data_IF_290249980683
#
_entry.id   IF_290249980683
#
_cell.length_a   1.000
_cell.length_b   1.000
_cell.length_c   1.000
_cell.angle_alpha   90.00
_cell.angle_beta   90.00
_cell.angle_gamma   90.00
#
_symmetry.space_group_name_H-M   'P 1'
#
loop_
_entity.id
_entity.type
_entity.pdbx_description
1 polymer ?
#
# COMPACT_ATOMS: atom_id res chain seq x y z
N UNK A 1 -7.84 23.81 -3.99
CA UNK A 1 -8.84 22.88 -3.24
C UNK A 1 -9.90 23.71 -3.44
N UNK A 2 -10.95 22.97 -3.25
CA UNK A 2 -12.29 23.84 -3.82
C UNK A 2 -12.56 23.60 -2.28
N UNK A 3 -13.66 24.72 -2.44
CA UNK A 3 -14.72 24.62 -1.25
C UNK A 3 -15.29 23.38 -0.83
N UNK A 4 -15.78 22.82 -1.24
CA UNK A 4 -16.51 21.42 -1.08
C UNK A 4 -15.52 20.46 -0.32
N UNK A 5 -14.24 20.01 -0.94
CA UNK A 5 -13.29 19.14 -0.23
C UNK A 5 -12.63 19.43 1.02
N UNK A 6 -12.61 20.95 1.28
CA UNK A 6 -11.91 21.59 2.46
C UNK A 6 -12.99 20.88 3.90
N UNK A 7 -14.74 21.37 3.27
CA UNK A 7 -15.83 20.80 4.11
C UNK A 7 -15.60 19.57 4.35
N UNK A 8 -15.81 18.74 3.45
CA UNK A 8 -15.25 17.31 3.72
C UNK A 8 -14.39 16.76 4.98
N UNK A 9 -13.37 17.49 4.49
CA UNK A 9 -12.00 17.50 5.24
C UNK A 9 -12.56 17.62 6.72
N UNK A 10 -13.05 18.78 6.82
CA UNK A 10 -13.58 19.53 8.64
C UNK A 10 -14.45 18.38 8.63
N UNK A 11 -15.23 18.27 7.84
CA UNK A 11 -16.76 17.22 8.58
C UNK A 11 -15.84 15.92 8.94
N UNK A 12 -14.99 15.23 8.04
CA UNK A 12 -14.08 14.15 8.64
C UNK A 12 -13.44 13.85 9.57
N UNK A 13 -12.79 15.73 10.20
CA UNK A 13 -11.97 15.77 11.10
C UNK A 13 -13.30 15.67 12.49
N UNK A 14 -14.51 16.51 12.29
CA UNK A 14 -15.23 16.64 13.40
C UNK A 14 -15.64 15.39 13.53
N UNK A 15 -16.23 14.70 12.85
CA UNK A 15 -16.66 13.47 12.76
C UNK A 15 -15.54 11.89 13.70
N UNK A 16 -14.20 12.49 13.54
CA UNK A 16 -13.39 11.84 14.53
C UNK A 16 -13.47 11.98 15.55
N UNK A 17 -12.94 13.49 15.91
CA UNK A 17 -13.29 13.76 17.12
C UNK A 17 -14.32 13.26 18.25
N UNK A 18 -15.86 13.82 17.55
CA UNK A 18 -16.96 12.95 18.09
C UNK A 18 -16.93 11.60 18.47
N UNK A 19 -16.77 10.97 17.17
CA UNK A 19 -16.53 9.30 17.68
C UNK A 19 -15.34 8.81 18.82
N UNK A 20 -14.01 9.84 18.47
CA UNK A 20 -13.25 9.29 19.59
C UNK A 20 -13.75 10.10 21.09
N UNK A 21 -14.52 11.13 21.19
CA UNK A 21 -15.03 11.57 22.55
C UNK A 21 -16.15 10.38 22.85
N UNK A 22 -16.81 10.23 22.25
CA UNK A 22 -18.06 8.78 22.15
C UNK A 22 -17.21 7.93 22.86
N UNK A 23 -15.80 7.06 22.03
CA UNK A 23 -15.44 5.92 22.86
C UNK A 23 -14.44 5.91 24.10
N UNK A 24 -14.10 7.19 24.14
CA UNK A 24 -13.18 7.69 25.60
C UNK A 24 -13.78 8.30 26.74
N UNK A 25 -15.42 8.70 26.07
CA UNK A 25 -15.53 9.95 27.24
C UNK A 25 -15.08 11.29 27.60
N UNK A 26 -14.59 11.49 26.94
CA UNK A 26 -13.35 13.14 26.96
C UNK A 26 -14.39 13.85 26.90
N UNK A 27 -14.86 14.48 27.35
CA UNK A 27 -15.68 15.65 27.39
C UNK A 27 -15.02 16.68 26.55
N UNK A 28 -13.49 17.08 26.75
CA UNK A 28 -12.87 18.00 26.31
C UNK A 28 -12.50 17.68 24.34
N UNK A 29 -12.38 16.33 24.35
CA UNK A 29 -12.51 16.56 22.36
C UNK A 29 -13.78 16.52 21.83
N UNK A 30 -15.43 16.66 22.83
CA UNK A 30 -16.20 16.95 22.48
C UNK A 30 -16.67 18.53 22.01
N UNK A 31 -16.05 19.76 22.46
CA UNK A 31 -15.74 21.19 22.57
C UNK A 31 -14.39 21.69 21.95
N UNK A 32 -13.65 20.26 21.85
CA UNK A 32 -12.78 20.56 20.38
C UNK A 32 -13.64 20.68 19.08
N UNK A 33 -13.83 19.20 18.83
CA UNK A 33 -14.96 19.09 17.59
C UNK A 33 -15.82 19.93 17.06
N UNK A 34 -16.91 20.58 18.40
CA UNK A 34 -18.09 21.90 18.51
C UNK A 34 -17.21 22.90 17.83
N UNK A 35 -15.84 23.18 18.35
CA UNK A 35 -15.20 24.49 17.96
C UNK A 35 -14.75 24.56 16.75
N UNK A 36 -13.88 23.17 16.24
CA UNK A 36 -13.68 22.80 14.75
C UNK A 36 -14.77 22.42 13.85
N UNK A 37 -16.02 22.70 14.11
CA UNK A 37 -16.95 22.62 13.11
C UNK A 37 -17.49 23.91 12.97
N UNK A 38 -17.61 24.85 14.04
CA UNK A 38 -17.78 25.89 14.56
C UNK A 38 -17.24 26.95 13.55
N UNK A 39 -16.16 26.72 13.64
CA UNK A 39 -14.59 27.16 12.72
C UNK A 39 -14.87 27.04 10.90
N UNK A 40 -15.33 25.92 10.97
CA UNK A 40 -15.43 25.39 9.57
C UNK A 40 -16.95 25.96 8.60
N UNK A 41 -17.70 26.06 9.20
CA UNK A 41 -19.05 26.78 8.85
C UNK A 41 -18.56 28.75 8.80
N UNK A 42 -17.99 29.07 9.60
CA UNK A 42 -17.52 30.47 9.88
C UNK A 42 -17.13 31.21 8.73
N UNK A 43 -15.63 30.24 8.96
CA UNK A 43 -14.38 31.06 8.13
C UNK A 43 -13.46 29.99 7.25
N UNK A 44 -14.35 30.00 6.06
CA UNK A 44 -13.47 29.45 4.25
C UNK A 44 -12.14 29.68 4.48
N UNK A 45 -11.15 30.24 4.71
CA UNK A 45 -10.08 30.98 4.83
C UNK A 45 -9.21 30.09 5.97
N UNK A 46 -9.32 29.87 7.21
CA UNK A 46 -8.77 28.61 8.63
C UNK A 46 -8.89 27.57 7.26
N UNK A 47 -10.18 27.28 7.32
CA UNK A 47 -10.93 25.90 6.89
C UNK A 47 -10.38 25.53 5.72
N UNK A 48 -9.62 26.35 4.92
CA UNK A 48 -8.69 25.56 3.65
C UNK A 48 -7.35 25.50 4.24
N UNK A 49 -6.98 25.87 5.54
CA UNK A 49 -5.52 26.34 5.80
C UNK A 49 -5.07 24.77 6.33
N UNK A 50 -6.75 24.56 7.45
CA UNK A 50 -6.47 23.16 7.95
C UNK A 50 -6.71 21.72 7.43
N UNK A 51 -7.87 22.21 6.27
CA UNK A 51 -7.85 20.85 5.49
C UNK A 51 -6.43 20.73 4.44
N UNK A 52 -5.59 21.49 4.38
CA UNK A 52 -4.35 21.15 3.97
C UNK A 52 -3.75 20.22 4.92
N UNK A 53 -3.65 20.72 5.70
CA UNK A 53 -2.60 20.21 6.72
C UNK A 53 -3.03 18.98 7.13
N UNK A 54 -4.03 18.36 6.95
CA UNK A 54 -4.86 17.14 6.81
C UNK A 54 -4.63 16.52 5.64
N UNK A 55 -5.15 16.70 5.00
CA UNK A 55 -4.21 16.31 3.88
C UNK A 55 -2.80 16.01 3.37
N UNK A 56 -2.02 16.83 3.63
CA UNK A 56 -0.56 16.90 3.85
C UNK A 56 -0.11 15.36 4.73
N UNK A 57 -0.78 15.33 5.71
CA UNK A 57 -0.74 14.52 6.89
C UNK A 57 -1.16 12.86 5.98
N UNK A 58 -2.26 13.07 5.61
CA UNK A 58 -2.53 11.53 4.87
C UNK A 58 -2.08 11.48 3.59
N UNK A 59 -0.91 12.39 2.74
CA UNK A 59 -0.64 11.82 1.95
C UNK A 59 0.49 11.03 2.36
N UNK A 60 1.21 12.01 3.82
CA UNK A 60 2.49 11.20 4.42
C UNK A 60 1.96 9.89 4.86
N UNK A 61 0.85 9.76 5.31
CA UNK A 61 0.03 8.03 5.88
C UNK A 61 0.67 7.54 4.97
N UNK A 62 -0.32 7.64 3.99
CA UNK A 62 -0.33 7.08 2.68
C UNK A 62 0.42 6.18 2.07
N UNK A 63 2.01 6.79 1.79
CA UNK A 63 2.78 6.82 1.95
C UNK A 63 3.74 5.81 2.37
N UNK A 64 3.61 5.44 3.67
CA UNK A 64 3.99 4.78 4.76
C UNK A 64 3.12 3.54 4.52
N UNK A 65 1.70 3.43 4.69
CA UNK A 65 0.82 2.75 4.00
C UNK A 65 0.92 1.69 3.13
N UNK A 66 1.07 2.83 1.69
CA UNK A 66 1.42 1.89 0.67
C UNK A 66 2.97 0.85 0.52
N UNK A 67 3.88 1.19 1.50
CA UNK A 67 5.35 0.25 1.87
C UNK A 67 4.57 -0.94 2.61
N UNK A 68 4.07 -0.70 3.91
CA UNK A 68 3.48 -1.32 4.85
C UNK A 68 2.52 -2.51 3.99
N UNK A 69 1.51 -2.15 3.34
CA UNK A 69 0.55 -3.22 2.32
C UNK A 69 1.41 -4.26 1.69
N UNK A 70 2.33 -3.36 0.94
CA UNK A 70 3.85 -4.01 0.05
C UNK A 70 4.48 -5.21 0.64
N UNK A 71 4.95 -4.80 1.75
CA UNK A 71 5.50 -5.88 2.71
C UNK A 71 4.52 -6.49 3.31
N UNK A 72 3.34 -5.78 3.93
CA UNK A 72 2.76 -7.23 4.21
C UNK A 72 1.79 -8.15 3.21
N UNK A 73 1.75 -7.99 2.10
CA UNK A 73 1.84 -9.03 0.75
C UNK A 73 2.82 -10.06 0.80
N UNK A 74 3.62 -9.00 0.77
CA UNK A 74 5.15 -9.82 0.55
C UNK A 74 5.06 -11.29 1.70
N UNK A 75 4.90 -10.62 2.98
CA UNK A 75 5.36 -11.20 4.21
C UNK A 75 3.83 -12.82 3.97
N UNK A 76 2.48 -12.54 4.02
CA UNK A 76 1.77 -12.91 4.29
C UNK A 76 1.60 -14.44 2.96
N UNK A 77 2.02 -13.54 1.76
CA UNK A 77 1.64 -14.25 0.43
C UNK A 77 2.68 -14.96 -0.91
N UNK A 78 3.63 -14.08 -0.79
CA UNK A 78 5.07 -14.40 -1.15
C UNK A 78 5.77 -14.78 -1.12
N UNK A 79 5.97 -14.71 0.60
CA UNK A 79 6.75 -15.28 1.62
C UNK A 79 6.78 -16.90 1.44
N UNK A 80 5.40 -17.09 2.38
CA UNK A 80 4.78 -18.81 2.01
C UNK A 80 5.04 -19.67 0.99
N UNK A 81 4.31 -18.84 -0.07
CA UNK A 81 4.69 -19.28 -1.38
C UNK A 81 6.29 -19.76 -1.93
N UNK A 82 7.07 -18.88 -1.49
CA UNK A 82 8.35 -19.17 -1.64
C UNK A 82 8.85 -20.36 -0.79
N UNK A 83 8.78 -20.38 0.53
CA UNK A 83 8.95 -21.13 1.22
C UNK A 83 8.25 -22.61 1.20
N UNK A 84 7.70 -22.30 0.84
CA UNK A 84 6.66 -24.01 0.22
C UNK A 84 6.67 -24.21 -1.39
N UNK A 85 7.52 -23.37 -2.28
CA UNK A 85 7.88 -23.48 -3.59
C UNK A 85 9.39 -24.41 -2.95
N UNK A 86 10.40 -23.88 -2.20
CA UNK A 86 11.81 -24.38 -1.58
C UNK A 86 11.46 -25.78 -1.50
N UNK A 87 10.62 -26.22 -0.10
CA UNK A 87 10.56 -27.22 0.58
C UNK A 87 10.03 -28.73 -0.82
N UNK A 88 9.12 -27.63 -2.03
CA UNK A 88 8.34 -28.86 -2.71
C UNK A 88 9.22 -28.99 -3.86
N UNK A 89 9.81 -27.91 -4.40
CA UNK A 89 10.44 -27.74 -5.90
C UNK A 89 11.80 -27.40 -5.24
N UNK A 90 13.14 -27.81 -4.68
CA UNK A 90 14.08 -27.71 -4.09
C UNK A 90 15.35 -27.42 -5.25
N UNK A 91 15.19 -27.10 -6.46
CA UNK A 91 16.52 -26.99 -7.35
C UNK A 91 15.71 -26.21 -8.42
N UNK A 92 15.02 -25.19 -8.89
CA UNK A 92 14.13 -24.71 -9.38
C UNK A 92 15.16 -23.71 -10.92
N UNK A 93 16.00 -23.12 -9.97
CA UNK A 93 17.00 -22.31 -10.73
C UNK A 93 18.81 -23.71 -10.67
N UNK A 94 18.22 -24.34 -11.19
CA UNK A 94 19.35 -25.50 -11.12
C UNK A 94 21.04 -24.95 -10.25
N UNK A 95 20.34 -24.54 -8.84
CA UNK A 95 22.26 -23.74 -8.33
C UNK A 95 22.70 -24.52 -7.91
N UNK A 96 22.23 -25.88 -7.78
CA UNK A 96 22.98 -27.18 -7.36
C UNK A 96 23.92 -28.02 -8.07
N UNK A 97 25.34 -28.40 -7.96
CA UNK A 97 26.36 -28.19 -9.20
C UNK A 97 25.78 -30.26 -9.50
N UNK A 98 25.28 -30.55 -10.95
CA UNK A 98 24.68 -31.00 -11.28
C UNK A 98 26.31 -32.11 -11.08
N UNK A 99 26.15 -33.55 -11.00
CA UNK A 99 27.60 -34.02 -11.81
C UNK A 99 27.65 -34.95 -13.08
N UNK A 100 27.17 -33.81 -13.99
CA UNK A 100 27.05 -33.92 -15.37
C UNK A 100 28.45 -32.82 -16.27
N UNK A 101 29.07 -31.95 -15.41
CA UNK A 101 29.77 -31.23 -15.88
C UNK A 101 29.61 -30.04 -16.36
N UNK A 102 27.98 -29.90 -16.94
CA UNK A 102 27.81 -28.99 -17.27
C UNK A 102 25.89 -28.36 -16.82
N UNK A 103 25.78 -27.38 -17.53
CA UNK A 103 24.31 -27.04 -17.41
C UNK A 103 23.78 -26.91 -18.29
N UNK A 104 24.12 -27.03 -19.45
CA UNK A 104 23.80 -27.29 -20.69
C UNK A 104 22.88 -28.37 -21.38
N UNK A 105 21.94 -28.34 -21.28
CA UNK A 105 21.07 -29.48 -21.88
C UNK A 105 21.25 -29.65 -23.33
N UNK A 106 21.92 -30.71 -23.67
CA UNK A 106 21.99 -31.45 -24.76
C UNK A 106 20.39 -31.67 -25.56
N UNK A 107 20.36 -30.85 -26.68
CA UNK A 107 19.47 -30.65 -27.05
C UNK A 107 19.57 -31.78 -28.82
N UNK A 108 19.60 -33.06 -28.53
CA UNK A 108 19.30 -33.77 -29.92
C UNK A 108 18.05 -33.89 -30.52
N UNK A 109 17.54 -32.98 -31.23
CA UNK A 109 16.42 -33.16 -31.80
C UNK A 109 17.05 -32.28 -33.51
N UNK A 110 16.63 -32.78 -34.66
CA UNK A 110 16.98 -32.30 -35.74
C UNK A 110 16.37 -31.17 -36.07
N UNK A 111 16.55 -29.96 -36.48
CA UNK A 111 16.09 -28.59 -36.70
C UNK A 111 15.24 -28.47 -37.94
N UNK A 112 13.87 -28.26 -37.42
CA UNK A 112 12.75 -28.18 -38.83
C UNK A 112 12.76 -26.69 -39.12
N UNK A 113 12.93 -25.96 -40.14
CA UNK A 113 12.07 -24.68 -40.75
C UNK A 113 11.67 -23.99 -39.94
N UNK A 114 10.61 -24.49 -39.35
CA UNK A 114 9.80 -23.43 -38.13
C UNK A 114 11.03 -23.38 -37.33
N UNK A 115 11.78 -23.48 -36.83
CA UNK A 115 12.88 -23.50 -35.32
C UNK A 115 13.77 -21.86 -36.05
N UNK A 116 13.84 -22.07 -37.01
CA UNK A 116 14.67 -20.85 -37.91
C UNK A 116 13.74 -19.28 -37.78
N UNK A 117 12.13 -19.58 -37.54
CA UNK A 117 11.10 -18.84 -37.57
C UNK A 117 11.05 -17.81 -35.81
N UNK A 118 11.53 -16.68 -35.84
CA UNK A 118 12.28 -15.79 -34.56
C UNK A 118 13.32 -16.46 -33.91
N UNK A 119 14.31 -16.49 -34.51
CA UNK A 119 15.40 -17.54 -33.61
C UNK A 119 15.89 -16.33 -31.98
N UNK A 120 15.21 -15.18 -32.01
CA UNK A 120 15.82 -14.63 -30.56
C UNK A 120 14.29 -14.66 -29.57
#
# INVERSE_FOLDING_TARGET
MTREKSLEAMLALVFGCLLLSLLLDIKLLLYIGLLLGGIGLLMAKTSRALARLWYKLSQALGFVISKVLLSLVFFIFLLPMALLSRVFRPDLLQRRRKNTGSYFVVRNYSYQSKDLKNPW
#
